data_IF_157382975441
#
_entry.id   IF_157382975441
#
_cell.length_a   1.000
_cell.length_b   1.000
_cell.length_c   1.000
_cell.angle_alpha   90.00
_cell.angle_beta   90.00
_cell.angle_gamma   90.00
#
_symmetry.space_group_name_H-M   'P 1'
#
loop_
_entity.id
_entity.type
_entity.pdbx_description
1 polymer ?
#
# COMPACT_ATOMS: atom_id res chain seq x y z
N UNK A 1 -45.16 -21.84 55.48
CA UNK A 1 -43.51 -21.99 55.40
C UNK A 1 -42.76 -22.29 53.75
N UNK A 2 -44.00 -22.84 53.09
CA UNK A 2 -42.78 -23.23 51.31
C UNK A 2 -43.01 -21.97 50.33
N UNK A 3 -44.33 -20.54 50.80
CA UNK A 3 -44.51 -19.82 50.16
C UNK A 3 -43.13 -18.52 49.69
N UNK A 4 -42.53 -18.70 51.17
CA UNK A 4 -42.28 -17.10 51.61
C UNK A 4 -40.72 -17.79 50.87
N UNK A 5 -40.22 -19.02 51.33
CA UNK A 5 -38.61 -19.28 50.17
C UNK A 5 -38.61 -19.28 49.38
N UNK A 6 -39.88 -19.78 48.48
CA UNK A 6 -40.07 -19.45 46.35
C UNK A 6 -39.12 -18.07 46.26
N UNK A 7 -40.02 -17.09 47.06
CA UNK A 7 -39.67 -15.71 46.53
C UNK A 7 -38.13 -15.05 47.02
N UNK A 8 -37.66 -15.29 47.94
CA UNK A 8 -36.21 -15.16 48.07
C UNK A 8 -35.04 -16.26 47.49
N UNK A 9 -35.47 -17.31 46.79
CA UNK A 9 -34.43 -17.51 45.37
C UNK A 9 -34.55 -16.59 44.39
N UNK A 10 -35.67 -15.88 43.72
CA UNK A 10 -36.01 -15.19 42.52
C UNK A 10 -35.33 -14.40 42.63
N UNK A 11 -35.26 -13.55 43.93
CA UNK A 11 -34.49 -11.99 43.94
C UNK A 11 -32.78 -12.70 43.69
N UNK A 12 -32.35 -13.09 44.16
CA UNK A 12 -31.10 -13.58 43.75
C UNK A 12 -30.68 -13.85 42.68
N UNK A 13 -31.36 -14.21 42.02
CA UNK A 13 -30.61 -14.50 40.35
C UNK A 13 -30.84 -13.56 39.38
N UNK A 14 -31.48 -12.15 39.76
CA UNK A 14 -31.22 -10.82 38.56
C UNK A 14 -30.53 -10.10 39.01
N UNK A 15 -29.65 -9.97 40.29
CA UNK A 15 -28.63 -8.88 40.64
C UNK A 15 -27.23 -9.72 40.70
N UNK A 16 -27.08 -10.93 40.35
CA UNK A 16 -25.76 -11.52 41.07
C UNK A 16 -24.88 -11.91 39.79
N UNK A 17 -25.41 -11.98 38.40
CA UNK A 17 -24.36 -12.20 37.14
C UNK A 17 -23.06 -11.13 37.25
N UNK A 18 -23.53 -10.34 37.00
CA UNK A 18 -22.20 -8.98 36.88
C UNK A 18 -21.74 -8.50 37.65
N UNK A 19 -21.29 -8.59 39.19
CA UNK A 19 -20.93 -8.13 40.33
C UNK A 19 -20.07 -9.22 40.51
N UNK A 20 -20.23 -10.77 40.84
CA UNK A 20 -19.22 -11.55 41.26
C UNK A 20 -18.34 -11.88 40.11
N UNK A 21 -18.21 -11.25 39.12
CA UNK A 21 -17.43 -11.35 37.65
C UNK A 21 -16.07 -10.33 38.32
N UNK A 22 -16.63 -9.45 38.32
CA UNK A 22 -15.71 -8.22 38.90
C UNK A 22 -15.03 -8.12 40.56
N UNK A 23 -15.31 -9.15 41.39
CA UNK A 23 -14.51 -9.37 42.68
C UNK A 23 -13.73 -10.39 42.09
N UNK A 24 -13.58 -11.06 40.77
CA UNK A 24 -12.41 -12.16 40.52
C UNK A 24 -11.63 -11.85 39.32
N UNK A 25 -11.36 -10.69 38.74
CA UNK A 25 -10.63 -10.82 37.77
C UNK A 25 -10.05 -8.86 37.68
N UNK A 26 -10.37 -8.68 38.43
CA UNK A 26 -9.62 -7.67 38.63
C UNK A 26 -9.90 -6.37 37.51
N UNK A 27 -11.00 -6.20 37.19
CA UNK A 27 -11.18 -5.45 36.21
C UNK A 27 -11.49 -3.84 36.32
N UNK A 28 -10.90 -2.82 35.50
CA UNK A 28 -11.33 -1.78 36.11
C UNK A 28 -12.93 -1.26 35.64
N UNK A 29 -12.81 -0.33 36.82
CA UNK A 29 -14.35 0.11 36.59
C UNK A 29 -14.94 0.40 35.00
N UNK A 30 -15.98 0.73 34.57
CA UNK A 30 -16.43 1.18 33.67
C UNK A 30 -16.25 2.35 33.53
N UNK A 31 -16.22 2.84 32.27
CA UNK A 31 -15.66 4.60 31.68
C UNK A 31 -17.28 4.50 31.87
N UNK A 32 -17.61 5.81 32.80
CA UNK A 32 -18.87 6.61 33.54
C UNK A 32 -19.07 6.59 31.34
N UNK A 33 -20.45 6.47 31.73
CA UNK A 33 -20.98 6.53 30.03
C UNK A 33 -20.74 7.99 29.47
N UNK A 34 -20.36 7.91 28.11
CA UNK A 34 -20.18 9.74 28.15
C UNK A 34 -21.70 10.57 28.10
N UNK A 35 -21.70 11.52 28.88
CA UNK A 35 -22.68 12.46 29.09
C UNK A 35 -23.73 12.03 27.83
N UNK A 36 -24.69 11.78 27.43
CA UNK A 36 -25.74 12.32 26.64
C UNK A 36 -25.20 13.54 25.84
N UNK A 37 -24.89 13.17 24.58
CA UNK A 37 -24.49 14.46 23.52
C UNK A 37 -25.89 15.11 23.29
N UNK A 38 -25.26 16.37 24.24
CA UNK A 38 -26.38 17.58 24.09
C UNK A 38 -27.12 17.67 23.23
N UNK A 39 -28.54 17.93 23.12
CA UNK A 39 -29.53 17.13 22.36
C UNK A 39 -29.20 18.49 20.83
N UNK A 40 -28.74 17.19 19.41
CA UNK A 40 -28.19 18.07 18.77
C UNK A 40 -29.02 19.07 17.89
N UNK A 41 -27.94 20.21 18.27
CA UNK A 41 -28.64 22.03 17.52
C UNK A 41 -29.04 21.51 16.56
N UNK A 42 -30.07 21.87 16.32
CA UNK A 42 -30.81 22.07 14.55
C UNK A 42 -29.62 22.59 13.73
N UNK A 43 -28.79 22.23 12.74
CA UNK A 43 -28.03 22.76 11.94
C UNK A 43 -28.71 24.10 11.13
N UNK A 44 -28.08 25.24 11.54
CA UNK A 44 -28.77 26.55 11.01
C UNK A 44 -28.94 25.95 9.34
N UNK A 45 -29.93 26.77 9.18
CA UNK A 45 -30.52 26.58 7.79
C UNK A 45 -29.30 27.11 6.65
N UNK A 46 -28.54 26.15 5.98
CA UNK A 46 -27.73 26.67 5.29
C UNK A 46 -28.64 28.01 4.39
N UNK A 47 -28.09 28.90 3.45
CA UNK A 47 -28.27 29.67 2.45
C UNK A 47 -27.88 28.23 1.12
N UNK A 48 -28.70 28.77 0.14
CA UNK A 48 -28.42 27.89 -1.20
C UNK A 48 -27.10 28.29 -1.45
N UNK A 49 -26.10 28.36 -1.38
CA UNK A 49 -24.89 28.36 -1.88
C UNK A 49 -24.83 28.19 -3.55
N UNK A 50 -25.08 28.81 -4.42
CA UNK A 50 -25.39 29.11 -5.67
C UNK A 50 -23.68 28.34 -6.21
N UNK A 51 -22.92 27.33 -5.79
CA UNK A 51 -21.51 27.19 -6.09
C UNK A 51 -22.20 26.59 -7.30
N UNK A 52 -20.84 26.83 -8.31
CA UNK A 52 -20.82 25.78 -9.69
C UNK A 52 -20.57 23.82 -8.87
N UNK A 53 -20.90 23.27 -8.81
CA UNK A 53 -20.49 22.04 -8.34
C UNK A 53 -19.19 21.35 -9.24
N UNK A 54 -18.19 20.88 -8.51
CA UNK A 54 -17.17 20.00 -9.74
C UNK A 54 -17.57 19.37 -10.52
N UNK A 55 -17.41 19.39 -11.73
CA UNK A 55 -18.09 17.90 -13.20
C UNK A 55 -18.29 16.81 -12.08
N UNK A 56 -17.26 16.21 -11.80
CA UNK A 56 -17.12 14.91 -10.78
C UNK A 56 -18.69 14.81 -9.87
N UNK A 57 -19.02 15.53 -9.38
CA UNK A 57 -20.20 15.84 -8.30
C UNK A 57 -21.57 16.14 -9.10
N UNK A 58 -21.32 15.67 -10.68
CA UNK A 58 -22.93 15.49 -11.57
C UNK A 58 -23.26 13.90 -11.74
N UNK A 59 -22.44 13.15 -11.08
CA UNK A 59 -22.37 11.59 -12.18
C UNK A 59 -22.61 10.97 -10.51
N UNK A 60 -23.62 9.91 -10.75
CA UNK A 60 -23.47 8.70 -9.14
C UNK A 60 -22.69 7.29 -9.83
N UNK A 61 -22.27 7.89 -10.92
CA UNK A 61 -21.60 6.59 -11.94
C UNK A 61 -20.28 6.80 -11.69
N UNK A 62 -19.67 5.73 -11.03
CA UNK A 62 -18.35 5.79 -10.19
C UNK A 62 -17.37 5.45 -11.24
N UNK A 63 -17.39 4.87 -12.19
CA UNK A 63 -16.87 4.43 -13.81
C UNK A 63 -16.43 6.07 -14.72
N UNK A 64 -17.59 6.42 -14.67
CA UNK A 64 -17.57 8.00 -14.72
C UNK A 64 -16.58 8.90 -14.20
N UNK A 65 -16.74 9.13 -12.88
CA UNK A 65 -16.09 9.83 -11.97
C UNK A 65 -14.41 9.33 -12.02
N UNK A 66 -13.95 8.40 -11.66
CA UNK A 66 -12.66 7.58 -12.53
C UNK A 66 -12.13 7.86 -13.83
N UNK A 67 -13.05 7.93 -14.70
CA UNK A 67 -12.45 8.75 -15.83
C UNK A 67 -11.80 10.33 -15.78
N UNK A 68 -12.83 11.06 -15.23
CA UNK A 68 -12.54 12.20 -14.72
C UNK A 68 -11.50 12.48 -14.04
N UNK A 69 -11.17 12.16 -12.89
CA UNK A 69 -9.94 12.05 -12.13
C UNK A 69 -8.33 12.29 -12.59
N UNK A 70 -7.41 12.76 -12.38
CA UNK A 70 -6.04 12.88 -12.50
C UNK A 70 -5.62 11.50 -12.49
N UNK A 71 -4.47 11.13 -13.12
CA UNK A 71 -3.81 9.65 -12.69
C UNK A 71 -2.47 10.12 -12.53
N UNK A 72 -1.94 9.06 -12.18
CA UNK A 72 -0.53 8.91 -11.19
C UNK A 72 0.27 8.43 -12.77
N UNK A 73 1.90 8.20 -12.37
CA UNK A 73 2.72 7.50 -13.69
C UNK A 73 2.15 6.33 -13.94
N UNK A 74 1.15 5.66 -13.24
CA UNK A 74 1.27 4.52 -13.42
C UNK A 74 -0.61 3.96 -13.44
N UNK A 75 -1.02 5.09 -13.59
CA UNK A 75 -2.81 5.60 -14.30
C UNK A 75 -3.75 5.03 -12.83
N UNK A 76 -3.24 5.06 -11.96
CA UNK A 76 -4.40 4.87 -10.91
C UNK A 76 -4.98 6.28 -10.33
N UNK A 77 -5.73 6.06 -9.87
CA UNK A 77 -6.50 8.18 -9.77
C UNK A 77 -5.77 8.34 -8.65
N UNK A 78 -5.54 9.91 -8.88
CA UNK A 78 -4.19 10.92 -8.09
C UNK A 78 -5.20 11.57 -7.43
N UNK A 79 -5.36 11.19 -5.65
CA UNK A 79 -6.62 11.92 -5.70
C UNK A 79 -6.23 13.22 -4.66
N UNK A 80 -4.55 13.33 -4.36
CA UNK A 80 -4.06 14.70 -4.01
C UNK A 80 -3.91 15.34 -5.32
N UNK A 81 -4.03 14.88 -6.45
CA UNK A 81 -3.62 16.04 -7.60
C UNK A 81 -5.00 16.63 -7.89
N UNK A 82 -5.96 15.35 -7.43
CA UNK A 82 -7.47 16.14 -7.48
C UNK A 82 -8.25 17.41 -6.83
N UNK A 83 -7.33 17.22 -5.10
CA UNK A 83 -7.80 17.95 -4.65
C UNK A 83 -6.85 19.36 -4.50
N UNK A 84 -5.79 19.24 -4.98
CA UNK A 84 -5.00 20.64 -5.54
C UNK A 84 -5.78 21.25 -6.85
N UNK A 85 -6.22 20.59 -7.47
CA UNK A 85 -6.29 21.13 -8.44
C UNK A 85 -8.40 21.59 -8.33
N UNK A 86 -8.39 21.20 -7.43
CA UNK A 86 -10.01 21.73 -6.77
C UNK A 86 -11.17 20.85 -7.70
N UNK A 87 -10.65 19.65 -8.67
CA UNK A 87 -12.06 19.19 -8.88
C UNK A 87 -12.24 18.40 -7.73
N UNK A 88 -11.82 17.96 -6.54
CA UNK A 88 -12.99 17.68 -5.53
C UNK A 88 -12.44 18.62 -4.46
N UNK A 89 -13.56 18.62 -3.85
CA UNK A 89 -13.62 20.06 -2.62
C UNK A 89 -14.27 19.17 -1.10
N UNK A 90 -13.78 18.81 -0.73
CA UNK A 90 -14.52 17.90 0.74
C UNK A 90 -14.96 18.72 1.70
N UNK A 91 -15.90 18.56 2.45
CA UNK A 91 -16.42 19.68 2.52
C UNK A 91 -16.30 19.16 4.60
N UNK A 92 -15.77 20.13 5.39
CA UNK A 92 -15.34 19.61 6.90
C UNK A 92 -16.52 18.99 8.01
N UNK A 93 -17.89 19.76 7.71
CA UNK A 93 -18.96 19.10 8.07
C UNK A 93 -19.88 19.27 7.30
N UNK A 94 -21.17 18.09 7.59
CA UNK A 94 -22.26 18.18 7.44
C UNK A 94 -23.26 20.21 6.99
N UNK A 95 -23.14 20.65 6.03
CA UNK A 95 -23.73 21.73 5.46
C UNK A 95 -22.65 22.37 5.79
N UNK A 96 -21.29 22.48 5.80
CA UNK A 96 -19.80 23.76 5.95
C UNK A 96 -19.76 23.46 4.67
N UNK A 97 -19.19 24.18 4.19
CA UNK A 97 -18.76 24.85 2.90
C UNK A 97 -17.01 24.25 2.47
N UNK A 98 -16.50 24.24 1.60
CA UNK A 98 -15.33 23.71 1.50
C UNK A 98 -13.97 24.71 1.54
N UNK A 99 -14.57 25.99 1.65
CA UNK A 99 -13.61 26.91 2.26
C UNK A 99 -13.67 27.28 3.89
N UNK A 100 -14.41 26.62 4.65
CA UNK A 100 -14.64 26.41 5.81
C UNK A 100 -12.98 25.61 6.06
N UNK A 101 -12.82 24.63 5.50
CA UNK A 101 -12.35 23.52 6.16
C UNK A 101 -10.51 23.87 6.55
N UNK A 102 -10.20 23.63 7.84
CA UNK A 102 -8.90 23.84 8.25
C UNK A 102 -7.99 23.87 7.29
N UNK A 103 -6.66 24.79 7.38
CA UNK A 103 -5.40 24.99 6.84
C UNK A 103 -4.94 23.45 7.02
N UNK A 104 -4.73 22.77 5.90
CA UNK A 104 -3.28 21.67 6.13
C UNK A 104 -2.60 21.55 7.19
N UNK A 105 -2.92 21.00 7.71
CA UNK A 105 -1.50 20.24 9.34
C UNK A 105 -0.41 19.92 8.79
N UNK A 106 0.35 20.93 8.61
CA UNK A 106 2.12 20.79 7.85
C UNK A 106 2.97 19.77 8.24
N UNK A 107 2.62 19.36 9.40
CA UNK A 107 3.98 18.39 10.37
C UNK A 107 4.33 16.78 9.61
N UNK A 108 4.90 16.96 8.75
CA UNK A 108 5.43 16.17 7.68
C UNK A 108 6.39 14.79 8.19
N UNK A 109 5.85 14.01 8.49
CA UNK A 109 7.21 12.98 9.05
C UNK A 109 7.73 12.54 8.03
N UNK A 110 8.99 12.02 8.49
CA UNK A 110 10.77 11.40 7.82
C UNK A 110 11.29 10.20 8.37
N UNK A 111 10.78 8.83 8.30
CA UNK A 111 11.49 7.34 8.49
C UNK A 111 12.50 7.13 8.01
N UNK A 112 13.85 7.05 8.94
CA UNK A 112 15.19 6.59 8.09
C UNK A 112 14.95 4.95 7.56
N UNK A 113 15.36 4.66 6.78
CA UNK A 113 15.39 3.26 6.10
C UNK A 113 16.37 2.86 6.96
N UNK A 114 16.81 1.28 6.59
CA UNK A 114 18.02 0.45 6.80
C UNK A 114 18.96 1.53 6.10
N UNK A 115 18.43 1.93 4.76
CA UNK A 115 19.63 2.62 3.54
C UNK A 115 18.70 3.22 3.22
N UNK A 116 19.31 4.55 2.83
CA UNK A 116 18.87 5.68 2.26
C UNK A 116 17.76 5.45 0.87
N UNK A 117 18.02 4.60 0.17
CA UNK A 117 16.84 4.17 -0.81
C UNK A 117 15.62 4.02 -0.28
N UNK A 118 15.53 3.52 1.08
CA UNK A 118 13.97 2.85 1.73
C UNK A 118 13.71 4.41 2.97
N UNK A 119 14.07 4.91 2.71
CA UNK A 119 13.73 6.31 3.46
C UNK A 119 12.37 6.88 3.31
N UNK A 120 11.30 6.70 3.93
CA UNK A 120 9.78 7.25 4.08
C UNK A 120 9.54 8.38 3.96
N UNK A 121 8.37 8.86 3.76
CA UNK A 121 7.80 10.31 4.34
C UNK A 121 6.17 9.70 4.58
N UNK A 122 5.84 10.87 5.74
CA UNK A 122 4.22 10.79 5.69
C UNK A 122 4.06 12.09 5.39
N UNK A 123 3.13 13.10 4.45
CA UNK A 123 2.90 14.32 4.63
C UNK A 123 1.59 14.54 5.44
N UNK A 124 1.47 14.92 6.79
CA UNK A 124 0.00 15.23 6.90
C UNK A 124 -0.69 16.05 6.57
N UNK A 125 -0.10 17.10 5.84
CA UNK A 125 -1.00 18.23 4.75
C UNK A 125 -1.93 17.35 3.94
N UNK A 126 -1.57 16.32 3.05
CA UNK A 126 -1.59 15.18 1.84
C UNK A 126 -2.93 14.69 2.55
N UNK A 127 -3.15 14.54 3.93
CA UNK A 127 -3.85 13.31 4.70
C UNK A 127 -5.06 14.23 5.16
N UNK A 128 -4.96 15.33 6.19
CA UNK A 128 -5.91 15.80 6.56
C UNK A 128 -6.83 16.79 5.99
N UNK A 129 -6.27 16.82 4.59
CA UNK A 129 -7.32 17.96 3.32
C UNK A 129 -8.81 17.11 3.16
N UNK A 130 -8.50 15.42 3.82
CA UNK A 130 -10.02 14.48 3.48
C UNK A 130 -9.76 13.50 4.56
N UNK A 131 -9.27 13.56 5.65
CA UNK A 131 -9.28 12.66 6.66
C UNK A 131 -8.91 13.48 8.12
N UNK A 132 -10.00 13.41 9.13
CA UNK A 132 -9.96 13.96 10.10
C UNK A 132 -8.73 13.37 11.08
N UNK A 133 -7.92 14.22 12.02
CA UNK A 133 -7.09 13.59 12.96
C UNK A 133 -7.51 12.50 13.93
N UNK A 134 -8.85 12.22 14.13
CA UNK A 134 -9.44 10.93 14.87
C UNK A 134 -9.83 9.63 13.85
N UNK A 135 -9.71 9.48 12.66
CA UNK A 135 -9.55 8.41 11.87
C UNK A 135 -8.27 7.62 11.96
N UNK A 136 -7.22 8.75 11.98
CA UNK A 136 -5.77 8.00 12.41
C UNK A 136 -5.46 8.05 13.52
N UNK A 137 -5.80 8.91 14.86
CA UNK A 137 -5.68 8.59 16.16
C UNK A 137 -6.30 8.22 17.09
N UNK A 138 -6.11 7.53 18.04
CA UNK A 138 -5.00 6.43 18.56
C UNK A 138 -5.16 5.81 18.27
N UNK A 139 -6.36 5.02 17.08
CA UNK A 139 -6.16 3.80 16.84
C UNK A 139 -5.71 3.06 15.77
N UNK A 140 -5.29 3.52 15.15
CA UNK A 140 -4.35 2.93 13.75
C UNK A 140 -2.61 3.74 14.49
N UNK A 141 -2.57 5.06 14.58
CA UNK A 141 -1.23 5.54 15.53
C UNK A 141 -1.35 6.17 16.46
N UNK A 142 -0.53 5.43 17.15
CA UNK A 142 -0.31 6.15 18.58
C UNK A 142 0.56 7.75 18.57
N UNK A 143 0.00 8.58 19.45
CA UNK A 143 0.67 10.05 19.39
C UNK A 143 2.25 9.96 19.53
N UNK A 144 2.99 8.69 19.63
CA UNK A 144 4.36 8.45 19.83
C UNK A 144 4.93 7.17 19.96
N UNK A 145 6.46 6.75 19.68
CA UNK A 145 6.47 5.72 19.63
C UNK A 145 5.92 3.78 19.01
N UNK A 146 5.23 4.88 17.73
CA UNK A 146 4.70 3.70 16.42
C UNK A 146 5.75 3.06 16.04
N UNK A 147 6.11 1.30 16.28
CA UNK A 147 7.16 0.71 15.50
C UNK A 147 6.51 0.16 14.43
N UNK A 148 6.46 -0.17 13.43
CA UNK A 148 5.92 -0.74 12.72
C UNK A 148 7.00 -1.38 11.07
N UNK A 149 7.15 -2.30 10.17
CA UNK A 149 7.69 -2.75 9.01
C UNK A 149 6.46 -2.50 8.36
N UNK A 150 7.35 -2.87 6.91
CA UNK A 150 6.02 -2.96 5.77
C UNK A 150 5.61 -4.04 4.95
N UNK A 151 5.93 -5.10 6.42
CA UNK A 151 5.12 -6.55 6.48
C UNK A 151 3.63 -5.81 6.98
N UNK A 152 3.81 -5.20 8.07
CA UNK A 152 2.37 -4.65 8.78
C UNK A 152 1.57 -4.42 7.82
N UNK A 153 2.22 -3.41 7.03
CA UNK A 153 1.63 -2.43 5.65
C UNK A 153 0.64 -3.50 4.70
N UNK A 154 1.57 -4.66 4.28
CA UNK A 154 0.77 -5.24 3.17
C UNK A 154 -0.01 -6.43 4.32
N UNK A 155 -0.10 -6.21 5.69
CA UNK A 155 -1.28 -7.10 5.68
C UNK A 155 -2.55 -6.27 6.37
N UNK A 156 -2.46 -5.25 5.86
CA UNK A 156 -3.74 -3.94 5.66
C UNK A 156 -3.82 -3.64 7.62
N UNK A 157 -2.26 -3.34 7.58
CA UNK A 157 -2.16 -2.71 9.22
C UNK A 157 -1.92 -1.63 8.79
N UNK A 158 -2.07 -0.20 9.76
CA UNK A 158 -1.17 1.11 9.67
C UNK A 158 -1.68 1.85 8.34
N UNK A 159 -0.37 2.37 7.85
CA UNK A 159 -0.97 2.48 6.08
C UNK A 159 -2.29 1.52 5.38
N UNK A 160 -1.97 0.53 5.65
CA UNK A 160 -2.53 -0.59 4.53
C UNK A 160 -4.07 -0.39 5.40
N UNK A 161 -4.34 0.09 6.11
CA UNK A 161 -5.89 -0.14 6.18
C UNK A 161 -6.62 0.56 5.46
N UNK A 162 -5.57 1.93 4.49
CA UNK A 162 -6.35 2.58 3.72
C UNK A 162 -5.98 2.45 2.37
N UNK A 163 -4.36 2.52 2.19
CA UNK A 163 -3.67 2.10 0.81
C UNK A 163 -3.85 0.75 0.14
N UNK A 164 -4.58 0.76 -0.36
CA UNK A 164 -4.40 -0.65 -1.50
C UNK A 164 -6.76 -0.68 -1.44
N UNK A 165 -6.94 -0.37 -0.57
CA UNK A 165 -8.77 -0.36 -0.87
C UNK A 165 -9.35 1.29 -0.83
N UNK A 166 -8.44 2.33 -0.12
CA UNK A 166 -9.40 3.64 -0.06
C UNK A 166 -8.74 4.03 -1.27
N UNK A 167 -7.02 4.04 -1.14
CA UNK A 167 -5.46 4.71 -1.98
C UNK A 167 -4.88 3.61 -2.47
N UNK A 168 -4.45 4.15 -3.31
CA UNK A 168 -2.84 3.40 -4.23
C UNK A 168 -2.63 2.33 -3.27
N UNK A 169 -2.52 1.40 -4.00
CA UNK A 169 -2.06 -0.29 -3.71
C UNK A 169 -0.09 0.15 -3.27
N UNK A 170 -0.05 -0.37 -1.76
CA UNK A 170 1.39 -0.10 -1.43
C UNK A 170 2.32 -1.24 -2.19
N UNK A 171 1.67 -1.89 -2.85
CA UNK A 171 2.79 -3.60 -3.16
C UNK A 171 3.38 -2.61 -4.69
N UNK A 172 2.45 -1.54 -5.33
CA UNK A 172 2.71 -1.11 -6.47
C UNK A 172 3.63 0.34 -6.62
N UNK A 173 3.60 0.86 -5.79
CA UNK A 173 3.53 1.96 -5.40
C UNK A 173 4.50 2.73 -4.53
N UNK A 174 5.84 2.36 -4.21
CA UNK A 174 6.53 2.45 -3.34
C UNK A 174 7.29 3.89 -3.32
N UNK A 175 7.63 4.49 -4.55
CA UNK A 175 8.00 5.41 -4.64
C UNK A 175 7.41 7.02 -3.72
N UNK A 176 6.03 6.60 -3.61
CA UNK A 176 5.10 7.05 -3.30
C UNK A 176 5.11 7.95 -1.83
N UNK A 177 6.29 6.70 -1.27
CA UNK A 177 6.61 6.88 0.22
C UNK A 177 7.61 6.77 0.59
N UNK A 178 8.60 6.48 -0.55
CA UNK A 178 10.23 5.75 -0.68
C UNK A 178 10.57 6.81 -1.23
N UNK A 179 10.88 8.65 -0.88
CA UNK A 179 11.01 9.28 -2.08
C UNK A 179 12.44 8.84 -3.00
N UNK A 180 13.62 8.37 -2.60
CA UNK A 180 14.40 7.92 -3.18
C UNK A 180 14.41 6.87 -4.37
N UNK A 181 13.37 6.40 -3.93
CA UNK A 181 13.16 5.04 -4.91
C UNK A 181 12.59 5.80 -6.01
N UNK A 182 12.98 5.24 -7.69
CA UNK A 182 12.56 5.76 -8.21
C UNK A 182 12.19 4.32 -9.41
N UNK A 183 10.63 4.51 -9.74
CA UNK A 183 10.27 3.23 -10.35
C UNK A 183 10.43 4.20 -11.79
N UNK A 184 10.15 3.06 -12.56
CA UNK A 184 9.83 3.65 -13.96
C UNK A 184 8.43 3.85 -13.94
N UNK A 185 8.40 5.40 -14.91
CA UNK A 185 7.05 6.16 -15.19
C UNK A 185 5.97 5.08 -15.88
N UNK A 186 6.76 3.97 -17.10
CA UNK A 186 5.83 3.35 -17.95
C UNK A 186 6.14 2.11 -17.32
N UNK A 187 5.96 1.75 -15.99
CA UNK A 187 5.63 0.34 -15.35
C UNK A 187 4.24 0.03 -15.81
N UNK A 188 4.41 -1.14 -16.51
CA UNK A 188 2.85 -1.77 -16.75
C UNK A 188 2.35 -2.06 -15.64
N UNK A 189 0.82 -1.07 -14.99
CA UNK A 189 -0.03 -1.73 -14.21
C UNK A 189 -0.06 -2.99 -13.67
N UNK A 190 0.09 -3.45 -12.67
CA UNK A 190 1.19 -5.18 -12.61
C UNK A 190 0.44 -5.92 -13.87
N UNK A 191 0.71 -6.17 -14.93
CA UNK A 191 -0.03 -7.45 -15.86
C UNK A 191 0.46 -8.46 -15.25
N UNK A 192 -0.26 -9.20 -14.48
CA UNK A 192 0.43 -10.42 -13.13
C UNK A 192 1.20 -10.89 -13.77
N UNK A 193 1.61 -10.90 -14.54
CA UNK A 193 2.74 -11.42 -15.68
C UNK A 193 3.98 -10.48 -15.82
N UNK A 194 4.48 -9.87 -14.70
CA UNK A 194 5.10 -8.59 -15.03
C UNK A 194 6.87 -9.09 -15.12
N UNK A 195 7.72 -8.56 -15.84
CA UNK A 195 9.02 -9.71 -16.22
C UNK A 195 10.45 -8.51 -15.62
N UNK A 196 10.99 -8.83 -14.97
CA UNK A 196 12.45 -7.97 -15.03
C UNK A 196 13.43 -8.33 -15.75
N UNK A 197 13.65 -7.66 -17.04
CA UNK A 197 14.92 -7.85 -17.75
C UNK A 197 16.50 -7.66 -17.04
N UNK A 198 17.27 -8.08 -16.75
CA UNK A 198 18.46 -7.32 -15.51
C UNK A 198 19.54 -7.38 -16.77
N UNK A 199 20.01 -6.12 -16.25
CA UNK A 199 21.62 -5.58 -17.25
C UNK A 199 22.25 -6.26 -16.76
N UNK A 200 23.63 -6.32 -18.08
CA UNK A 200 24.59 -6.89 -17.69
C UNK A 200 25.67 -6.46 -16.77
N UNK A 201 26.48 -7.10 -15.54
CA UNK A 201 27.31 -6.48 -14.93
C UNK A 201 28.47 -6.39 -15.31
N UNK A 202 28.37 -4.72 -16.21
CA UNK A 202 29.73 -4.27 -16.23
C UNK A 202 31.11 -4.20 -14.63
N UNK A 203 31.86 -5.11 -14.63
CA UNK A 203 32.67 -5.21 -13.36
C UNK A 203 34.20 -5.09 -13.52
N UNK A 204 34.63 -4.54 -14.71
CA UNK A 204 36.34 -4.72 -14.97
C UNK A 204 36.58 -5.55 -15.32
N UNK A 205 36.70 -6.87 -14.43
CA UNK A 205 36.66 -7.92 -14.53
C UNK A 205 36.74 -8.86 -15.80
N UNK A 206 35.75 -8.50 -17.24
CA UNK A 206 36.18 -8.59 -18.15
C UNK A 206 36.19 -10.05 -18.44
N UNK A 207 34.47 -10.47 -18.64
CA UNK A 207 33.98 -11.98 -18.53
C UNK A 207 34.87 -12.17 -19.72
N UNK A 208 35.85 -13.47 -19.44
CA UNK A 208 36.90 -14.08 -20.62
C UNK A 208 36.79 -14.10 -22.01
N UNK A 209 37.30 -13.09 -22.56
CA UNK A 209 37.09 -13.24 -24.06
C UNK A 209 36.68 -14.38 -24.72
N UNK A 210 36.92 -15.41 -24.15
CA UNK A 210 36.88 -16.75 -24.71
C UNK A 210 36.08 -18.01 -23.80
N UNK A 211 34.93 -17.02 -23.08
CA UNK A 211 33.54 -18.06 -22.51
C UNK A 211 33.08 -17.93 -23.73
N UNK A 212 32.31 -19.09 -23.79
CA UNK A 212 31.16 -19.47 -24.54
C UNK A 212 29.58 -18.76 -24.64
N UNK A 213 30.00 -18.37 -23.10
CA UNK A 213 28.89 -17.19 -22.31
C UNK A 213 28.49 -16.09 -23.01
N UNK A 214 29.43 -15.83 -23.96
CA UNK A 214 29.52 -13.89 -24.70
C UNK A 214 28.60 -13.97 -25.37
N UNK A 215 27.78 -15.10 -25.48
CA UNK A 215 26.70 -14.58 -26.81
C UNK A 215 25.31 -14.51 -25.94
N UNK A 216 25.00 -15.40 -24.44
CA UNK A 216 23.71 -15.59 -23.69
C UNK A 216 23.14 -14.25 -23.84
N UNK A 217 21.59 -14.62 -24.01
CA UNK A 217 20.93 -12.95 -24.14
C UNK A 217 20.88 -12.63 -22.31
N UNK A 218 20.28 -11.36 -22.63
CA UNK A 218 20.23 -11.14 -21.14
C UNK A 218 19.16 -11.94 -20.05
N UNK A 219 19.39 -11.83 -18.81
CA UNK A 219 18.78 -12.44 -18.02
C UNK A 219 17.48 -11.99 -18.15
N UNK A 220 16.40 -13.03 -18.09
CA UNK A 220 14.64 -12.35 -17.43
C UNK A 220 14.42 -12.93 -16.24
N UNK A 221 13.62 -11.45 -15.36
CA UNK A 221 12.96 -12.47 -13.92
C UNK A 221 11.67 -11.97 -14.76
N UNK A 222 10.74 -13.20 -14.68
CA UNK A 222 9.50 -13.04 -14.84
C UNK A 222 8.72 -13.24 -13.20
N UNK A 223 8.31 -11.93 -12.75
CA UNK A 223 8.00 -12.29 -11.62
C UNK A 223 6.47 -12.63 -11.54
N UNK A 224 5.74 -13.48 -12.61
CA UNK A 224 4.48 -13.40 -12.23
C UNK A 224 4.36 -15.80 -11.78
N UNK A 225 5.43 -16.26 -12.41
CA UNK A 225 5.49 -17.57 -12.01
C UNK A 225 6.20 -17.87 -10.70
N UNK A 226 6.90 -16.57 -9.96
CA UNK A 226 7.30 -16.67 -8.70
C UNK A 226 6.12 -16.17 -7.94
N UNK A 227 5.55 -15.03 -8.51
CA UNK A 227 3.91 -14.52 -7.83
C UNK A 227 2.49 -15.25 -7.55
N UNK A 228 2.63 -16.79 -8.46
CA UNK A 228 2.17 -17.57 -8.54
C UNK A 228 1.63 -18.46 -7.14
N UNK A 229 3.42 -18.40 -6.85
CA UNK A 229 4.30 -19.82 -5.67
C UNK A 229 4.51 -18.99 -4.21
N UNK A 230 4.95 -17.51 -4.19
CA UNK A 230 5.42 -17.17 -3.41
C UNK A 230 4.42 -15.83 -3.39
N UNK A 231 4.78 -15.46 -2.13
CA UNK A 231 4.78 -13.67 -1.59
C UNK A 231 5.74 -12.82 -1.92
N UNK A 232 5.80 -11.54 -2.28
CA UNK A 232 6.38 -10.61 -2.33
C UNK A 232 7.62 -10.54 -1.31
N UNK A 233 7.48 -10.87 0.03
CA UNK A 233 8.26 -11.42 1.24
C UNK A 233 9.09 -12.24 1.04
N UNK A 234 9.05 -13.14 0.47
CA UNK A 234 9.78 -14.79 0.25
C UNK A 234 11.03 -13.46 -0.75
N UNK A 235 10.66 -13.08 -1.39
CA UNK A 235 12.15 -12.25 -1.99
C UNK A 235 12.28 -11.36 -1.66
N UNK A 236 11.75 -10.21 -1.13
CA UNK A 236 11.62 -8.66 -0.66
C UNK A 236 11.54 -8.34 0.93
N UNK A 237 12.41 -7.76 1.71
CA UNK A 237 13.37 -7.11 1.70
C UNK A 237 15.19 -7.98 1.64
N UNK A 238 14.74 -8.91 1.76
CA UNK A 238 16.20 -9.89 2.71
C UNK A 238 16.86 -10.54 1.18
N UNK A 239 16.34 -11.33 -0.15
CA UNK A 239 16.94 -11.32 -0.72
C UNK A 239 17.45 -10.49 -1.98
N UNK A 240 16.46 -9.65 -2.35
CA UNK A 240 16.58 -8.56 -3.65
C UNK A 240 15.73 -7.05 -2.82
N UNK A 241 16.77 -6.41 -3.17
CA UNK A 241 16.12 -4.70 -3.37
C UNK A 241 14.78 -4.20 -4.31
N UNK A 242 13.67 -4.03 -3.76
CA UNK A 242 12.45 -3.71 -5.02
C UNK A 242 13.38 -2.45 -5.67
N UNK A 243 14.12 -2.53 -6.35
CA UNK A 243 14.93 -1.44 -6.61
C UNK A 243 15.61 -1.59 -8.11
N UNK A 244 15.48 -1.15 -9.44
CA UNK A 244 15.99 -1.70 -10.41
C UNK A 244 17.46 -1.03 -10.49
N UNK A 245 18.54 -1.80 -10.74
CA UNK A 245 20.10 -1.92 -11.04
C UNK A 245 20.12 -1.78 -9.71
N UNK A 246 19.55 -2.53 -8.45
CA UNK A 246 19.76 -2.40 -6.98
C UNK A 246 20.62 -3.54 -6.60
N UNK A 247 20.35 -4.69 -7.37
CA UNK A 247 21.05 -6.02 -6.92
C UNK A 247 21.65 -6.13 -7.91
N UNK A 248 23.45 -6.42 -7.46
CA UNK A 248 23.92 -7.17 -8.35
C UNK A 248 23.97 -8.49 -7.75
N UNK A 249 23.90 -9.20 -9.13
CA UNK A 249 24.08 -10.83 -9.08
C UNK A 249 24.66 -11.26 -10.12
N UNK A 250 25.78 -12.50 -10.06
CA UNK A 250 26.89 -13.11 -10.65
C UNK A 250 26.16 -14.70 -10.80
N UNK A 251 26.71 -15.06 -11.66
CA UNK A 251 26.77 -16.61 -11.02
C UNK A 251 27.62 -17.09 -10.61
N UNK A 252 28.71 -16.65 -9.59
CA UNK A 252 29.15 -16.92 -8.32
C UNK A 252 28.22 -17.11 -7.47
N UNK A 253 27.39 -15.87 -7.01
CA UNK A 253 26.70 -15.82 -6.25
C UNK A 253 25.43 -16.89 -6.20
N UNK A 254 24.98 -17.14 -6.99
CA UNK A 254 24.24 -18.05 -7.44
C UNK A 254 24.56 -19.61 -7.17
N UNK A 255 25.90 -19.73 -7.70
CA UNK A 255 26.00 -21.44 -7.11
C UNK A 255 26.93 -21.02 -5.55
N UNK A 256 26.89 -20.06 -5.00
CA UNK A 256 27.31 -19.92 -3.36
C UNK A 256 25.61 -20.26 -2.87
N UNK A 257 24.63 -20.03 -3.65
CA UNK A 257 23.16 -20.23 -2.69
C UNK A 257 22.78 -18.90 -2.57
N UNK A 258 22.90 -17.62 -3.32
CA UNK A 258 22.98 -16.55 -2.97
C UNK A 258 21.97 -16.04 -3.82
N UNK A 259 20.87 -15.08 -3.98
CA UNK A 259 19.86 -14.24 -4.81
C UNK A 259 18.84 -15.50 -5.24
N UNK A 260 19.31 -15.82 -6.74
CA UNK A 260 18.58 -17.00 -7.54
C UNK A 260 18.80 -17.93 -6.94
N UNK A 261 20.00 -18.52 -6.19
CA UNK A 261 20.64 -19.89 -6.24
C UNK A 261 20.24 -20.27 -4.60
N UNK A 262 19.37 -18.91 -3.75
CA UNK A 262 18.53 -19.72 -2.09
C UNK A 262 17.56 -20.76 -2.82
N UNK A 263 17.21 -20.62 -4.06
CA UNK A 263 15.82 -21.67 -4.36
C UNK A 263 16.09 -22.36 -5.86
N UNK A 264 16.60 -21.86 -6.22
CA UNK A 264 17.35 -22.83 -7.69
C UNK A 264 18.68 -23.50 -7.70
N UNK A 265 18.52 -24.51 -6.11
CA UNK A 265 19.31 -24.91 -5.47
C UNK A 265 19.22 -26.62 -6.38
N UNK A 266 18.12 -27.04 -6.81
CA UNK A 266 17.71 -28.29 -7.23
C UNK A 266 17.08 -28.64 -6.11
N UNK A 267 16.34 -28.38 -5.00
CA UNK A 267 16.06 -29.13 -4.02
C UNK A 267 14.65 -28.25 -4.42
N UNK A 268 14.40 -26.78 -4.39
CA UNK A 268 13.49 -26.21 -4.16
C UNK A 268 12.98 -25.43 -5.13
N UNK A 269 13.81 -25.41 -6.53
CA UNK A 269 13.45 -25.16 -7.75
C UNK A 269 14.72 -26.07 -8.45
N UNK A 270 14.58 -25.77 -9.80
CA UNK A 270 15.63 -26.21 -10.86
C UNK A 270 16.74 -25.76 -10.19
N UNK A 271 18.11 -26.41 -10.55
CA UNK A 271 19.53 -25.81 -10.30
C UNK A 271 19.51 -24.98 -11.17
N UNK A 272 19.92 -23.53 -10.96
CA UNK A 272 20.66 -22.41 -11.69
C UNK A 272 22.37 -22.97 -12.01
N UNK A 273 22.46 -23.47 -13.39
CA UNK A 273 23.70 -24.00 -13.63
C UNK A 273 23.70 -24.76 -14.82
N UNK A 274 24.95 -25.49 -14.97
CA UNK A 274 25.01 -25.81 -16.59
C UNK A 274 23.79 -26.73 -17.09
N UNK A 275 23.65 -26.46 -18.41
CA UNK A 275 21.97 -27.16 -18.74
C UNK A 275 20.88 -26.16 -19.04
N UNK A 276 20.20 -25.60 -17.60
CA UNK A 276 19.23 -24.72 -17.89
C UNK A 276 19.59 -22.98 -17.75
N UNK A 277 20.51 -22.81 -18.83
CA UNK A 277 21.10 -21.40 -18.71
C UNK A 277 19.98 -20.49 -19.49
N UNK A 278 19.49 -21.17 -20.69
CA UNK A 278 17.95 -20.50 -21.29
C UNK A 278 17.04 -20.15 -21.08
N UNK A 279 16.61 -21.11 -19.40
CA UNK A 279 15.60 -20.84 -18.78
C UNK A 279 15.77 -19.25 -18.25
N UNK A 280 16.66 -18.81 -17.97
CA UNK A 280 16.98 -17.28 -17.54
C UNK A 280 17.76 -16.23 -18.30
N UNK A 281 18.72 -17.04 -19.08
CA UNK A 281 19.05 -16.29 -20.62
C UNK A 281 18.42 -16.32 -21.88
N UNK A 282 17.37 -15.40 -21.93
CA UNK A 282 16.39 -15.47 -23.35
C UNK A 282 16.26 -14.02 -23.57
N UNK A 283 15.59 -14.14 -25.06
CA UNK A 283 15.46 -12.58 -25.73
C UNK A 283 14.09 -12.62 -24.84
N UNK A 284 13.98 -11.10 -23.84
CA UNK A 284 12.67 -10.82 -23.67
C UNK A 284 11.44 -11.03 -24.40
N UNK A 285 10.49 -11.39 -24.18
CA UNK A 285 8.85 -11.04 -24.64
C UNK A 285 9.15 -10.09 -25.69
N UNK A 286 8.89 -9.65 -26.74
CA UNK A 286 8.80 -8.34 -27.12
C UNK A 286 7.42 -7.76 -26.53
N UNK A 287 7.49 -6.36 -26.02
CA UNK A 287 6.67 -5.69 -25.14
C UNK A 287 5.19 -5.65 -26.59
N UNK A 288 4.94 -6.17 -26.09
CA UNK A 288 3.41 -6.04 -27.06
C UNK A 288 2.47 -5.29 -25.95
N UNK A 289 2.46 -4.14 -26.08
CA UNK A 289 1.44 -2.74 -25.07
C UNK A 289 -0.26 -4.08 -25.28
N UNK A 290 -0.49 -4.51 -24.08
CA UNK A 290 -1.97 -4.57 -23.96
C UNK A 290 -2.77 -3.34 -24.49
N UNK A 291 -3.67 -3.92 -25.24
CA UNK A 291 -5.13 -2.82 -25.92
C UNK A 291 -5.66 -2.01 -24.94
N UNK A 292 -5.74 -2.97 -24.04
CA UNK A 292 -7.14 -2.59 -23.09
C UNK A 292 -6.47 -2.12 -21.88
N UNK A 293 -5.06 -1.69 -21.96
CA UNK A 293 -4.37 -0.95 -20.81
C UNK A 293 -3.31 -0.05 -21.63
N UNK A 294 -3.23 -0.22 -22.58
CA UNK A 294 -2.27 1.19 -23.36
C UNK A 294 -3.07 1.75 -24.47
N UNK A 295 -3.96 3.23 -24.56
CA UNK A 295 -4.28 3.67 -25.83
C UNK A 295 -3.29 3.55 -26.74
N UNK A 296 -3.40 2.75 -27.77
CA UNK A 296 -2.97 2.44 -28.94
C UNK A 296 -2.35 3.54 -29.82
N UNK A 297 -2.82 5.11 -29.70
CA UNK A 297 -2.61 5.84 -30.22
C UNK A 297 -1.39 6.67 -29.49
N UNK A 298 -0.68 6.11 -28.71
CA UNK A 298 0.15 6.90 -27.86
C UNK A 298 1.81 6.37 -28.46
N UNK A 299 1.55 5.35 -29.21
CA UNK A 299 2.94 4.93 -30.03
C UNK A 299 3.21 5.67 -31.75
N UNK A 300 2.01 6.01 -31.78
CA UNK A 300 2.01 6.68 -33.06
C UNK A 300 2.78 8.03 -32.83
N UNK A 301 4.19 8.70 -32.53
CA UNK A 301 5.07 9.10 -33.27
C UNK A 301 6.38 9.74 -32.82
N UNK A 302 7.05 9.05 -33.85
CA UNK A 302 9.25 9.71 -33.39
C UNK A 302 10.10 8.73 -32.80
#
# INVERSE_FOLDING_TARGET
MRRLLALLLIAFLAAGCGNAARAFFDLPPPRPAAAPAAAARALPAHEPVNETLPPLESTLNADSVLAMLPRDAIGHPDWVRALREGLMRPRPAIGGRFEDSPAPFGFDFFFPGRDSSFDASFPHSAHTQIIACAQCHSRIFRYRNVKYRMLDLLSGRYCGECHGKVSFPVVSGCERCHARIKLPEHRVRPRLLGTVVMSRVEDGTGMSPNTPEKQLPRAVFPHWVHRIRYQCRVCHMEIFEPRAGANRVTMKDITAGQACGRCHDGRTAFRAGFGNCERCHREPPAFVPDPVIVDSTLFQEQ
#
